data_IF_781641648492
#
_entry.id   IF_781641648492
#
_cell.length_a   1.000
_cell.length_b   1.000
_cell.length_c   1.000
_cell.angle_alpha   90.00
_cell.angle_beta   90.00
_cell.angle_gamma   90.00
#
_symmetry.space_group_name_H-M   'P 1'
#
loop_
_entity.id
_entity.type
_entity.pdbx_description
1 polymer ?
#
# COMPACT_ATOMS: atom_id res chain seq x y z
N UNK A 1 6.26 -17.72 1.50
CA UNK A 1 5.96 -16.79 0.58
C UNK A 1 4.96 -17.76 -0.41
N UNK A 2 3.87 -17.14 -0.35
CA UNK A 2 2.74 -17.47 -1.20
C UNK A 2 2.80 -16.92 -2.67
N UNK A 3 2.89 -17.88 -3.30
CA UNK A 3 2.98 -17.08 -5.06
C UNK A 3 1.60 -18.34 -5.46
N UNK A 4 0.46 -17.55 -5.80
CA UNK A 4 -0.13 -18.25 -6.87
C UNK A 4 -0.40 -17.33 -8.17
N UNK A 5 0.19 -18.23 -9.43
CA UNK A 5 0.10 -18.04 -10.95
C UNK A 5 -1.18 -18.00 -11.12
N UNK A 6 -1.58 -16.89 -11.83
CA UNK A 6 -2.64 -16.83 -12.92
C UNK A 6 -2.20 -17.64 -13.88
N UNK A 7 -2.76 -19.01 -14.40
CA UNK A 7 -2.85 -19.43 -15.78
C UNK A 7 -3.86 -19.25 -16.69
N UNK A 8 -3.04 -18.36 -17.26
CA UNK A 8 -3.73 -17.72 -18.89
C UNK A 8 -4.38 -18.27 -20.11
N UNK A 9 -3.59 -19.68 -19.83
CA UNK A 9 -3.92 -20.55 -20.99
C UNK A 9 -5.26 -21.32 -21.26
N UNK A 10 -6.17 -21.01 -20.48
CA UNK A 10 -7.55 -21.38 -21.17
C UNK A 10 -8.60 -20.05 -20.95
N UNK A 11 -8.63 -19.36 -21.95
CA UNK A 11 -9.44 -18.13 -22.04
C UNK A 11 -10.92 -18.84 -21.83
N UNK A 12 -11.49 -20.11 -22.13
CA UNK A 12 -12.71 -20.66 -22.77
C UNK A 12 -13.68 -20.65 -21.56
N UNK A 13 -13.08 -20.58 -20.17
CA UNK A 13 -13.50 -20.78 -19.16
C UNK A 13 -12.92 -20.35 -17.77
N UNK A 14 -13.44 -19.21 -17.32
CA UNK A 14 -12.61 -18.52 -16.18
C UNK A 14 -13.39 -19.37 -14.90
N UNK A 15 -13.37 -20.51 -14.18
CA UNK A 15 -13.71 -20.66 -12.88
C UNK A 15 -13.57 -19.39 -11.81
N UNK A 16 -14.18 -19.39 -10.97
CA UNK A 16 -14.54 -18.15 -10.49
C UNK A 16 -13.18 -18.27 -9.22
N UNK A 17 -12.59 -19.51 -9.06
CA UNK A 17 -11.63 -19.96 -8.15
C UNK A 17 -10.09 -19.46 -9.23
N UNK A 18 -10.36 -18.90 -10.17
CA UNK A 18 -8.99 -18.93 -10.92
C UNK A 18 -8.76 -17.59 -10.96
N UNK A 19 -9.84 -16.75 -10.61
CA UNK A 19 -9.74 -15.24 -10.80
C UNK A 19 -8.67 -14.67 -10.08
N UNK A 20 -7.90 -13.02 -10.83
CA UNK A 20 -7.05 -12.86 -9.66
C UNK A 20 -7.75 -12.13 -8.19
N UNK A 21 -8.94 -12.37 -8.08
CA UNK A 21 -9.43 -11.51 -7.07
C UNK A 21 -9.82 -12.86 -6.19
N UNK A 22 -10.61 -14.43 -6.33
CA UNK A 22 -10.11 -15.52 -5.85
C UNK A 22 -8.92 -15.86 -5.21
N UNK A 23 -7.54 -16.09 -6.00
CA UNK A 23 -6.38 -16.33 -5.36
C UNK A 23 -5.91 -15.13 -4.83
N UNK A 24 -6.28 -13.39 -4.56
CA UNK A 24 -6.31 -12.88 -3.48
C UNK A 24 -6.48 -13.12 -2.23
N UNK A 25 -7.48 -13.75 -2.01
CA UNK A 25 -8.34 -13.94 -0.85
C UNK A 25 -7.57 -15.43 -0.36
N UNK A 26 -7.13 -16.02 -1.10
CA UNK A 26 -6.41 -17.36 -0.81
C UNK A 26 -5.14 -16.90 -0.55
N UNK A 27 -4.41 -15.75 -0.80
CA UNK A 27 -3.31 -14.98 -0.04
C UNK A 27 -3.61 -14.51 1.24
N UNK A 28 -4.55 -13.66 0.87
CA UNK A 28 -5.00 -12.78 2.71
C UNK A 28 -5.03 -14.14 3.49
N UNK A 29 -5.46 -15.41 3.63
CA UNK A 29 -6.34 -16.49 4.24
C UNK A 29 -4.90 -17.16 4.55
N UNK A 30 -3.79 -17.39 3.52
CA UNK A 30 -2.35 -17.83 3.79
C UNK A 30 -1.88 -17.19 4.56
N UNK A 31 -2.33 -15.83 4.83
CA UNK A 31 -1.14 -14.88 5.90
C UNK A 31 -1.45 -14.67 7.27
N UNK A 32 -3.24 -15.51 7.04
CA UNK A 32 -3.98 -15.45 8.43
C UNK A 32 -3.74 -13.63 8.48
N UNK A 33 -4.64 -12.76 7.91
CA UNK A 33 -4.52 -11.39 7.45
C UNK A 33 -5.39 -11.27 9.29
N UNK A 34 -6.53 -11.98 8.84
CA UNK A 34 -7.66 -11.77 9.98
C UNK A 34 -7.34 -11.62 11.33
N UNK A 35 -6.53 -12.62 11.74
CA UNK A 35 -6.17 -13.14 13.15
C UNK A 35 -5.54 -12.24 13.80
N UNK A 36 -4.66 -11.37 12.44
CA UNK A 36 -4.02 -11.20 12.94
C UNK A 36 -3.77 -9.25 13.19
N UNK A 37 -5.12 -9.13 13.06
CA UNK A 37 -5.26 -7.51 12.85
C UNK A 37 -6.19 -7.00 13.64
N UNK A 38 -6.66 -7.32 14.56
CA UNK A 38 -7.64 -7.43 16.08
C UNK A 38 -7.69 -6.17 16.25
N UNK A 39 -8.53 -5.27 16.32
CA UNK A 39 -8.46 -3.75 17.02
C UNK A 39 -7.63 -3.48 16.27
N UNK A 40 -6.53 -3.55 15.61
CA UNK A 40 -5.64 -2.98 15.23
C UNK A 40 -5.52 -1.81 14.37
N UNK A 41 -4.83 -1.01 14.58
CA UNK A 41 -5.06 0.37 13.27
C UNK A 41 -3.82 0.08 12.18
N UNK A 42 -4.49 -0.38 11.06
CA UNK A 42 -3.81 -1.00 10.09
C UNK A 42 -3.41 0.14 8.63
N UNK A 43 -1.97 0.40 8.74
CA UNK A 43 -2.08 1.02 7.56
C UNK A 43 -1.67 0.52 6.34
N UNK A 44 -2.57 0.99 5.50
CA UNK A 44 -2.18 -0.53 3.68
C UNK A 44 -1.09 1.31 3.57
N UNK A 45 -0.11 0.51 3.08
CA UNK A 45 1.14 1.34 2.46
C UNK A 45 1.31 0.82 0.91
N UNK A 46 0.68 1.52 0.09
CA UNK A 46 0.74 1.46 -1.59
C UNK A 46 1.02 2.61 -2.08
N UNK A 47 1.48 2.32 -3.84
CA UNK A 47 1.72 3.64 -4.29
C UNK A 47 -0.52 3.95 -5.27
N UNK A 48 -0.56 4.84 -4.94
CA UNK A 48 -1.32 5.51 -5.47
C UNK A 48 -1.69 6.33 -6.99
N UNK A 49 -0.45 7.47 -6.89
CA UNK A 49 0.18 7.02 -8.23
C UNK A 49 -0.44 8.87 -9.06
N UNK A 50 -1.04 9.66 -8.23
CA UNK A 50 -1.76 10.95 -8.79
C UNK A 50 -2.80 10.56 -9.31
N UNK A 51 -2.78 12.15 -10.67
CA UNK A 51 -3.55 11.53 -11.42
C UNK A 51 -3.04 11.37 -13.19
N UNK A 52 -1.76 10.86 -12.93
CA UNK A 52 -1.06 10.48 -13.68
C UNK A 52 -0.27 9.41 -14.45
N UNK A 53 -0.15 8.34 -12.81
CA UNK A 53 0.03 7.05 -13.26
C UNK A 53 -0.80 5.66 -13.09
N UNK A 54 -1.44 5.09 -14.01
CA UNK A 54 -2.25 4.22 -14.52
C UNK A 54 -1.65 3.25 -14.14
N UNK A 55 -0.56 2.49 -13.71
CA UNK A 55 0.13 1.54 -13.71
C UNK A 55 0.19 1.26 -12.23
N UNK A 56 -0.80 1.21 -11.26
CA UNK A 56 -1.38 0.85 -9.82
C UNK A 56 -2.27 0.10 -9.55
N UNK A 57 -2.35 -0.69 -8.13
CA UNK A 57 -3.37 -1.56 -8.36
C UNK A 57 -4.72 -1.19 -8.25
N UNK A 58 -5.57 -1.70 -9.17
CA UNK A 58 -6.59 -1.48 -8.95
C UNK A 58 -7.86 -1.59 -7.83
N UNK A 59 -8.20 -0.39 -7.81
CA UNK A 59 -9.22 0.08 -6.59
C UNK A 59 -9.95 -1.44 -5.74
N UNK A 60 -10.01 -2.63 -6.56
CA UNK A 60 -11.07 -3.50 -6.65
C UNK A 60 -10.33 -4.30 -5.77
N UNK A 61 -9.31 -4.51 -5.62
CA UNK A 61 -8.27 -5.29 -4.87
C UNK A 61 -7.64 -4.54 -3.88
N UNK A 62 -7.48 -3.41 -3.53
CA UNK A 62 -7.24 -2.73 -2.66
C UNK A 62 -9.03 -3.00 -1.44
N UNK A 63 -9.99 -2.58 -1.97
CA UNK A 63 -11.13 -3.16 -1.67
C UNK A 63 -11.20 -4.45 -0.61
N UNK A 64 -10.82 -5.47 -1.27
CA UNK A 64 -10.30 -6.85 -0.84
C UNK A 64 -9.38 -6.71 0.55
N UNK A 65 -8.61 -6.28 -0.05
CA UNK A 65 -8.04 -6.00 1.41
C UNK A 65 -8.01 -5.59 2.49
N UNK A 66 -8.90 -4.30 2.17
CA UNK A 66 -9.74 -3.62 3.24
C UNK A 66 -10.78 -4.46 4.51
N UNK A 67 -11.63 -5.02 3.06
CA UNK A 67 -12.60 -6.05 4.06
C UNK A 67 -12.16 -6.78 5.06
N UNK A 68 -10.79 -7.80 4.09
CA UNK A 68 -9.83 -8.53 4.93
C UNK A 68 -9.58 -8.73 6.46
N UNK A 69 -9.53 -6.80 6.30
CA UNK A 69 -8.66 -6.15 8.15
C UNK A 69 -9.53 -5.80 8.53
N UNK A 70 -11.08 -5.79 8.04
CA UNK A 70 -12.24 -5.07 8.63
C UNK A 70 -13.08 -6.45 9.78
N UNK A 71 -13.04 -7.20 8.66
CA UNK A 71 -12.92 -8.31 8.82
C UNK A 71 -13.14 -9.24 10.09
N UNK A 72 -11.34 -9.01 10.19
CA UNK A 72 -10.39 -9.55 11.65
C UNK A 72 -10.62 -8.16 12.67
N UNK A 73 -11.21 -7.22 12.12
CA UNK A 73 -11.75 -6.45 13.25
C UNK A 73 -10.70 -4.95 13.77
N UNK A 74 -9.87 -4.87 12.55
CA UNK A 74 -9.10 -4.07 12.14
C UNK A 74 -9.14 -2.80 11.93
N UNK A 75 -9.03 -1.44 11.69
CA UNK A 75 -9.49 -0.67 10.96
C UNK A 75 -8.12 0.05 10.11
N UNK A 76 -8.52 -0.20 8.88
CA UNK A 76 -8.01 -0.04 7.73
C UNK A 76 -7.52 1.64 7.19
N UNK A 77 -6.60 2.10 6.92
CA UNK A 77 -6.59 3.05 6.05
C UNK A 77 -5.44 2.75 5.18
N UNK A 78 -5.12 3.73 3.64
CA UNK A 78 -4.26 3.99 3.09
C UNK A 78 -3.24 4.74 3.25
N UNK A 79 -2.24 4.51 2.89
CA UNK A 79 -1.21 5.80 2.74
C UNK A 79 -0.36 5.87 1.58
N UNK A 80 0.25 6.77 1.03
CA UNK A 80 0.90 7.01 0.15
C UNK A 80 1.29 8.39 0.53
N UNK A 81 2.52 8.87 -0.13
CA UNK A 81 3.16 10.49 -0.42
C UNK A 81 2.41 11.09 -0.69
N UNK A 82 2.18 12.77 -0.18
CA UNK A 82 1.65 13.51 -0.43
C UNK A 82 0.99 14.03 -1.96
N UNK A 83 2.02 13.66 -3.08
CA UNK A 83 1.88 14.16 -4.63
C UNK A 83 1.24 13.16 -5.05
N UNK A 84 1.43 11.50 -4.46
CA UNK A 84 1.22 10.62 -4.71
C UNK A 84 -0.86 10.27 -4.44
N UNK A 85 -0.86 10.48 -3.48
CA UNK A 85 -2.35 11.00 -2.76
C UNK A 85 -3.33 11.89 -3.44
N UNK A 86 -2.58 13.04 -4.03
CA UNK A 86 -3.36 13.85 -4.68
C UNK A 86 -3.71 13.46 -5.57
N UNK A 87 -5.33 13.79 -5.97
CA UNK A 87 -6.01 12.85 -7.18
C UNK A 87 -6.02 11.58 -7.10
N UNK A 88 -6.09 10.75 -6.22
CA UNK A 88 -6.24 9.54 -5.48
C UNK A 88 -7.99 9.32 -5.83
N UNK A 89 -8.82 10.40 -5.44
CA UNK A 89 -10.21 9.84 -5.94
C UNK A 89 -10.69 9.97 -6.80
N UNK A 90 -9.88 10.56 -8.15
CA UNK A 90 -10.46 10.48 -9.26
C UNK A 90 -9.85 9.40 -10.18
N UNK A 91 -8.76 8.15 -9.18
CA UNK A 91 -8.49 7.39 -9.83
C UNK A 91 -9.21 6.01 -9.09
N UNK A 92 -10.52 6.23 -8.25
CA UNK A 92 -10.86 5.18 -7.71
C UNK A 92 -10.55 5.02 -6.41
N UNK A 93 -9.78 5.63 -6.12
CA UNK A 93 -9.02 5.07 -4.29
C UNK A 93 -10.07 6.42 -2.98
N UNK A 94 -11.16 6.14 -3.53
CA UNK A 94 -12.10 7.26 -2.69
C UNK A 94 -12.65 6.30 -1.53
N UNK A 95 -12.97 6.87 -0.18
CA UNK A 95 -13.58 6.16 0.98
C UNK A 95 -14.88 5.23 0.74
N UNK A 96 -15.56 5.72 -0.44
CA UNK A 96 -17.02 4.79 -0.27
C UNK A 96 -16.50 3.28 -1.76
N UNK A 97 -15.03 3.40 -2.32
CA UNK A 97 -14.55 2.91 -3.24
C UNK A 97 -13.98 1.14 -3.29
N UNK A 98 -13.40 2.07 -2.08
CA UNK A 98 -12.63 1.29 -1.70
C UNK A 98 -12.69 0.51 -0.01
N UNK A 99 -13.32 1.39 0.96
CA UNK A 99 -14.01 1.29 2.05
C UNK A 99 -13.35 1.74 3.62
N UNK A 100 -12.27 2.65 3.20
CA UNK A 100 -11.41 3.26 3.97
C UNK A 100 -10.46 4.51 3.19
N UNK A 101 -10.91 5.26 4.56
CA UNK A 101 -9.52 6.74 4.09
C UNK A 101 -8.66 6.44 2.88
N UNK A 102 -7.97 7.16 2.95
CA UNK A 102 -6.58 7.76 1.69
C UNK A 102 -6.17 9.20 2.46
N UNK A 103 -5.28 8.54 3.03
CA UNK A 103 -4.22 9.95 3.34
C UNK A 103 -2.67 9.77 2.94
N UNK A 104 -2.33 11.47 2.90
CA UNK A 104 -0.91 11.70 2.93
C UNK A 104 0.12 10.69 4.34
N UNK A 105 0.96 10.31 3.63
CA UNK A 105 1.21 9.99 5.21
C UNK A 105 2.17 9.98 6.41
N UNK A 106 2.67 11.70 5.61
CA UNK A 106 3.34 12.63 6.83
C UNK A 106 2.72 13.75 6.69
N UNK A 107 1.34 13.37 6.54
CA UNK A 107 -0.14 14.73 6.61
C UNK A 107 0.00 15.74 5.23
N UNK A 108 -0.90 16.50 5.67
CA UNK A 108 -1.44 17.38 4.23
C UNK A 108 -0.11 18.36 3.92
N UNK A 109 0.81 18.44 5.25
CA UNK A 109 1.83 19.82 5.43
C UNK A 109 3.17 19.22 4.55
N UNK A 110 3.64 17.93 4.90
CA UNK A 110 4.43 16.87 4.92
C UNK A 110 5.24 17.07 6.46
N UNK A 111 4.49 17.66 7.69
CA UNK A 111 5.25 17.81 8.67
C UNK A 111 4.96 16.75 9.61
N UNK A 112 4.47 16.01 9.44
CA UNK A 112 3.90 14.81 10.95
C UNK A 112 5.05 13.68 10.26
N UNK A 113 5.93 13.62 11.32
CA UNK A 113 6.71 13.07 10.38
C UNK A 113 8.09 12.51 12.26
N UNK A 114 8.55 11.55 12.26
CA UNK A 114 9.84 10.92 13.05
C UNK A 114 11.05 11.35 12.61
N UNK A 115 11.71 11.91 13.08
CA UNK A 115 13.27 11.97 13.04
C UNK A 115 13.63 10.63 13.72
N UNK A 116 15.29 9.75 12.81
CA UNK A 116 15.73 8.81 13.33
C UNK A 116 17.18 8.66 12.93
N UNK A 117 17.94 9.29 14.10
CA UNK A 117 19.65 9.12 13.87
C UNK A 117 20.12 7.42 13.34
N UNK A 118 20.12 7.87 12.22
CA UNK A 118 20.48 6.56 11.79
C UNK A 118 21.33 6.54 10.46
N UNK A 119 22.60 7.13 10.71
CA UNK A 119 23.72 7.94 9.18
C UNK A 119 23.78 6.30 8.20
N UNK A 120 23.67 7.04 7.22
CA UNK A 120 24.39 5.86 5.87
C UNK A 120 24.54 7.30 4.94
N UNK A 121 25.57 7.28 4.67
CA UNK A 121 26.77 8.04 3.58
C UNK A 121 26.06 9.27 3.87
N UNK A 122 25.46 10.12 3.31
CA UNK A 122 25.23 11.54 3.60
C UNK A 122 24.46 11.27 3.70
N UNK A 123 23.32 10.52 4.33
CA UNK A 123 21.96 10.82 5.31
C UNK A 123 22.14 11.05 6.89
N UNK A 124 22.01 12.15 7.36
CA UNK A 124 22.00 11.95 9.02
C UNK A 124 21.32 11.44 9.76
N UNK A 125 19.87 11.48 9.28
CA UNK A 125 18.66 11.81 9.90
C UNK A 125 17.56 10.96 9.08
N UNK A 126 16.50 10.09 9.25
CA UNK A 126 15.11 9.71 8.52
C UNK A 126 14.09 10.26 9.25
N UNK A 127 13.60 10.38 8.29
CA UNK A 127 12.32 11.41 8.73
C UNK A 127 10.89 10.51 8.21
N UNK A 128 10.54 9.70 9.28
CA UNK A 128 9.39 8.52 8.96
C UNK A 128 8.46 8.97 9.19
N UNK A 129 7.29 9.21 8.86
CA UNK A 129 5.94 9.48 7.99
C UNK A 129 5.08 9.08 9.34
N UNK A 130 4.50 10.07 9.96
CA UNK A 130 4.07 9.73 11.66
C UNK A 130 3.08 8.49 11.17
N UNK A 131 2.19 9.15 10.06
CA UNK A 131 0.93 7.86 10.04
C UNK A 131 1.30 6.33 10.28
N UNK A 132 2.38 5.91 9.14
CA UNK A 132 2.95 4.69 9.34
C UNK A 132 3.56 4.35 10.49
N UNK A 133 4.74 5.72 11.21
CA UNK A 133 4.98 5.00 12.38
C UNK A 133 4.14 4.86 13.84
N UNK A 134 3.12 5.91 13.75
CA UNK A 134 1.85 5.34 14.71
C UNK A 134 0.79 4.39 14.55
N UNK A 135 1.19 3.36 13.27
CA UNK A 135 -0.03 2.26 13.19
C UNK A 135 1.09 1.12 13.72
N UNK A 136 -0.33 0.27 14.30
CA UNK A 136 -0.20 -0.87 15.33
C UNK A 136 0.20 -1.75 13.94
N UNK A 137 -0.17 -1.92 13.26
CA UNK A 137 0.08 -3.12 12.11
C UNK A 137 0.20 -2.48 10.60
N UNK A 138 1.28 -3.16 9.68
CA UNK A 138 1.90 -2.50 8.13
C UNK A 138 1.23 -3.40 7.01
N UNK A 139 0.42 -3.40 6.48
CA UNK A 139 0.57 -4.03 4.89
C UNK A 139 1.03 -3.01 3.72
N UNK A 140 1.89 -3.36 3.71
CA UNK A 140 2.57 -3.67 2.02
C UNK A 140 2.16 -3.69 0.76
N UNK A 141 1.07 -3.37 0.63
CA UNK A 141 0.33 -3.68 -0.48
C UNK A 141 0.88 -2.86 -1.73
N UNK A 142 2.09 -3.81 -2.74
CA UNK A 142 2.82 -3.05 -3.58
C UNK A 142 2.51 -3.57 -4.91
N UNK A 143 2.97 -3.10 -5.96
CA UNK A 143 2.45 -3.43 -7.35
C UNK A 143 4.21 -3.95 -7.95
N UNK A 144 3.87 -5.12 -8.72
CA UNK A 144 5.26 -5.85 -9.21
C UNK A 144 5.75 -4.98 -10.37
N UNK A 145 6.85 -3.75 -10.57
CA UNK A 145 6.52 -3.09 -11.81
C UNK A 145 8.14 -2.40 -12.04
N UNK A 146 8.32 -2.27 -13.17
CA UNK A 146 9.69 -1.55 -13.78
C UNK A 146 9.48 -0.36 -12.88
N UNK A 147 10.29 0.78 -12.64
CA UNK A 147 10.47 2.05 -12.27
C UNK A 147 11.90 2.83 -13.05
N UNK A 148 11.41 3.98 -13.26
CA UNK A 148 12.39 4.70 -14.57
C UNK A 148 13.89 4.78 -14.00
N UNK A 149 13.87 5.62 -12.26
CA UNK A 149 14.93 5.54 -11.60
C UNK A 149 14.96 4.60 -10.48
N UNK A 150 15.07 3.98 -9.94
CA UNK A 150 15.45 2.34 -9.49
C UNK A 150 15.77 0.74 -10.17
N UNK A 151 15.23 0.90 -11.72
CA UNK A 151 15.00 -0.25 -12.34
C UNK A 151 13.65 -0.91 -12.04
N UNK A 152 13.49 -1.27 -10.70
CA UNK A 152 12.82 -2.26 -10.15
C UNK A 152 11.48 -1.59 -8.75
N UNK A 153 10.56 -1.45 -8.99
CA UNK A 153 9.83 -0.73 -7.89
C UNK A 153 9.69 -2.00 -6.85
N UNK A 154 8.10 -2.19 -6.83
CA UNK A 154 7.82 -3.30 -5.74
C UNK A 154 7.44 -2.97 -4.55
N UNK A 155 7.91 -3.90 -3.52
CA UNK A 155 7.76 -3.47 -2.16
C UNK A 155 8.87 -3.30 -1.40
N UNK A 156 10.07 -3.16 -2.06
CA UNK A 156 11.11 -2.65 -1.44
C UNK A 156 10.77 -1.04 -1.42
N UNK A 157 10.83 -0.35 -2.81
CA UNK A 157 10.73 0.79 -2.93
C UNK A 157 9.37 1.84 -2.79
N UNK A 158 8.24 0.72 -2.06
CA UNK A 158 7.26 1.27 -1.47
C UNK A 158 7.66 1.49 -0.27
N UNK A 159 8.13 0.68 0.59
CA UNK A 159 8.59 0.95 1.86
C UNK A 159 9.99 2.23 2.47
N UNK A 160 10.78 1.54 1.53
CA UNK A 160 12.28 2.27 1.39
C UNK A 160 11.99 4.34 1.16
N UNK A 161 11.38 4.21 -0.26
CA UNK A 161 10.98 6.14 -0.19
C UNK A 161 9.64 6.24 0.07
N UNK A 162 8.80 5.32 -0.09
CA UNK A 162 7.22 5.48 0.21
C UNK A 162 6.40 5.82 1.74
N UNK A 163 7.85 5.23 2.45
CA UNK A 163 7.25 5.78 4.01
C UNK A 163 8.30 6.65 4.31
N UNK A 164 9.18 7.31 3.98
CA UNK A 164 9.98 8.71 4.03
C UNK A 164 8.94 9.63 4.01
N UNK A 165 8.97 10.87 4.42
CA UNK A 165 8.74 12.17 4.27
C UNK A 165 8.82 12.85 3.29
N UNK A 166 8.23 13.85 2.72
CA UNK A 166 9.29 14.32 1.23
C UNK A 166 10.42 14.67 0.95
N UNK A 167 10.39 15.21 2.25
CA UNK A 167 11.54 16.59 2.39
C UNK A 167 12.99 15.91 2.79
N UNK A 168 12.44 14.46 2.94
CA UNK A 168 14.03 13.60 3.45
C UNK A 168 14.70 12.64 1.97
N UNK A 169 13.57 13.08 0.82
CA UNK A 169 14.26 12.13 -0.40
C UNK A 169 14.75 13.22 -1.01
N UNK A 170 15.38 14.53 -0.54
CA UNK A 170 16.40 14.87 -1.87
C UNK A 170 17.65 15.40 -1.26
N UNK A 171 18.28 14.44 -0.47
CA UNK A 171 18.81 14.68 0.09
C UNK A 171 20.71 14.02 0.06
#
# INVERSE_FOLDING_TARGET
IAVVAADLQHPARLEAEETLLAKLDLILEQLHLRDRVNKETVVIKMHTGNNMVYSTIHPVFVRRVVQAIKDGGGKPFVVDVNWDTAGAETRGYASEVIGCPVYPAAGPDEKYFYEHERPYKNIQKWKISGLIQDSSFMVNFAHVKGHPSCGFGAAFKNLALGCLAGNSRGA
#
